data_IF_394516443497
#
_entry.id   IF_394516443497
#
_cell.length_a   1.000
_cell.length_b   1.000
_cell.length_c   1.000
_cell.angle_alpha   90.00
_cell.angle_beta   90.00
_cell.angle_gamma   90.00
#
_symmetry.space_group_name_H-M   'P 1'
#
loop_
_entity.id
_entity.type
_entity.pdbx_description
1 polymer ?
#
# COMPACT_ATOMS: atom_id res chain seq x y z
N UNK A 1 -52.03 -8.94 -21.10
CA UNK A 1 -51.12 -9.80 -21.75
C UNK A 1 -51.37 -8.91 -23.27
N UNK A 2 -50.25 -8.55 -23.57
CA UNK A 2 -50.14 -7.75 -25.25
C UNK A 2 -49.73 -8.67 -25.92
N UNK A 3 -50.25 -8.85 -27.22
CA UNK A 3 -50.57 -9.29 -28.46
C UNK A 3 -49.56 -9.53 -28.59
N UNK A 4 -48.18 -10.13 -28.76
CA UNK A 4 -46.92 -9.93 -29.83
C UNK A 4 -47.45 -9.89 -31.33
N UNK A 5 -46.97 -9.28 -31.89
CA UNK A 5 -46.83 -9.08 -33.09
C UNK A 5 -45.51 -9.68 -34.33
N UNK A 6 -45.51 -10.96 -34.04
CA UNK A 6 -44.28 -11.30 -34.91
C UNK A 6 -44.10 -11.31 -35.81
N UNK A 7 -44.24 -9.71 -36.54
CA UNK A 7 -43.12 -9.72 -37.72
C UNK A 7 -42.31 -10.21 -38.18
N UNK A 8 -42.33 -11.35 -38.94
CA UNK A 8 -40.95 -11.84 -40.05
C UNK A 8 -40.23 -10.63 -39.86
N UNK A 9 -38.85 -11.69 -39.11
CA UNK A 9 -37.64 -10.54 -39.76
C UNK A 9 -36.98 -10.51 -40.73
N UNK A 10 -37.65 -11.67 -41.66
CA UNK A 10 -37.52 -11.95 -43.23
C UNK A 10 -37.60 -10.44 -44.05
N UNK A 11 -38.90 -9.78 -43.68
CA UNK A 11 -39.57 -9.10 -44.18
C UNK A 11 -38.59 -7.68 -44.18
N UNK A 12 -37.87 -7.05 -43.19
CA UNK A 12 -36.98 -6.42 -43.17
C UNK A 12 -35.68 -6.03 -44.10
N UNK A 13 -35.31 -7.27 -44.08
CA UNK A 13 -33.95 -7.41 -44.81
C UNK A 13 -33.82 -7.13 -46.43
N UNK A 14 -35.00 -6.92 -46.78
CA UNK A 14 -35.53 -7.06 -48.93
C UNK A 14 -35.40 -4.71 -48.73
N UNK A 15 -35.16 -4.30 -48.18
CA UNK A 15 -35.34 -2.70 -48.38
C UNK A 15 -34.42 -1.83 -48.05
N UNK A 16 -32.93 -2.46 -48.03
CA UNK A 16 -31.06 -1.50 -47.96
C UNK A 16 -30.70 -2.21 -49.61
N UNK A 17 -31.44 -2.70 -50.54
CA UNK A 17 -30.48 -2.88 -51.63
C UNK A 17 -30.21 -1.40 -52.02
N UNK A 18 -29.36 -1.11 -52.09
CA UNK A 18 -29.36 0.17 -52.89
C UNK A 18 -28.11 0.15 -54.01
N UNK A 19 -28.19 -0.51 -54.87
CA UNK A 19 -27.59 -0.84 -55.84
C UNK A 19 -26.93 0.52 -56.81
N UNK A 20 -25.65 0.11 -56.68
CA UNK A 20 -24.74 1.35 -56.77
C UNK A 20 -24.57 1.20 -58.79
N UNK A 21 -24.71 2.07 -59.46
CA UNK A 21 -24.54 2.22 -60.44
C UNK A 21 -22.86 2.07 -60.91
N UNK A 22 -22.76 1.11 -62.29
CA UNK A 22 -21.11 0.60 -62.28
C UNK A 22 -20.71 1.99 -63.32
N UNK A 23 -19.60 2.30 -62.31
CA UNK A 23 -19.41 3.43 -62.93
C UNK A 23 -18.20 3.05 -64.16
N UNK A 24 -18.17 3.25 -65.39
CA UNK A 24 -18.01 2.35 -66.58
C UNK A 24 -16.16 2.92 -67.12
N UNK A 25 -14.86 2.93 -66.00
CA UNK A 25 -13.42 2.96 -66.18
C UNK A 25 -12.74 1.97 -66.12
N UNK A 26 -12.48 0.90 -66.26
CA UNK A 26 -11.89 0.09 -65.81
C UNK A 26 -9.97 0.26 -65.42
N UNK A 27 -10.13 0.69 -64.41
CA UNK A 27 -8.58 1.10 -63.71
C UNK A 27 -8.42 -0.12 -62.93
N UNK A 28 -7.77 -1.83 -63.08
CA UNK A 28 -7.75 -2.48 -62.49
C UNK A 28 -7.30 -2.20 -60.74
N UNK A 29 -7.50 -1.48 -59.76
CA UNK A 29 -7.29 -1.51 -58.73
C UNK A 29 -7.91 -3.26 -58.33
N UNK A 30 -6.30 -3.46 -57.53
CA UNK A 30 -6.73 -5.31 -57.12
C UNK A 30 -7.51 -5.08 -55.61
N UNK A 31 -8.62 -4.21 -55.92
CA UNK A 31 -9.65 -4.01 -54.31
C UNK A 31 -10.71 -5.29 -54.95
N UNK A 32 -10.81 -6.68 -53.98
CA UNK A 32 -11.85 -7.68 -53.87
C UNK A 32 -12.73 -6.86 -52.96
N UNK A 33 -14.28 -6.35 -53.66
CA UNK A 33 -15.28 -6.27 -52.65
C UNK A 33 -15.67 -7.67 -52.21
N UNK A 34 -16.16 -8.60 -51.11
CA UNK A 34 -17.09 -8.90 -50.17
C UNK A 34 -17.94 -8.58 -49.78
N UNK A 35 -19.00 -9.44 -50.37
CA UNK A 35 -20.57 -8.79 -49.53
C UNK A 35 -20.79 -9.63 -48.81
N UNK A 36 -20.57 -9.12 -47.35
CA UNK A 36 -20.90 -9.96 -46.18
C UNK A 36 -21.81 -9.88 -45.58
N UNK A 37 -23.29 -10.07 -45.52
CA UNK A 37 -24.75 -10.30 -44.90
C UNK A 37 -24.34 -11.19 -43.61
N UNK A 38 -24.60 -10.46 -42.29
CA UNK A 38 -25.18 -11.44 -41.52
C UNK A 38 -25.67 -10.54 -39.97
N UNK A 39 -26.41 -11.23 -39.06
CA UNK A 39 -26.96 -10.39 -38.18
C UNK A 39 -26.31 -10.48 -36.67
N UNK A 40 -26.21 -9.81 -36.25
CA UNK A 40 -25.58 -9.13 -34.79
C UNK A 40 -26.40 -8.58 -33.94
N UNK A 41 -26.79 -9.50 -32.73
CA UNK A 41 -27.78 -8.98 -31.88
C UNK A 41 -26.60 -8.16 -30.58
N UNK A 42 -27.17 -7.32 -30.29
CA UNK A 42 -26.41 -6.26 -29.37
C UNK A 42 -27.45 -6.36 -28.55
N UNK A 43 -27.65 -7.40 -26.86
CA UNK A 43 -28.27 -7.95 -26.10
C UNK A 43 -28.31 -6.07 -25.11
N UNK A 44 -27.27 -5.16 -24.95
CA UNK A 44 -27.22 -4.25 -24.65
C UNK A 44 -26.85 -3.25 -24.88
N UNK A 45 -27.61 -2.52 -26.04
CA UNK A 45 -27.18 -1.37 -26.43
C UNK A 45 -27.14 -0.12 -26.16
N UNK A 46 -27.96 0.25 -25.36
CA UNK A 46 -27.39 1.46 -24.12
C UNK A 46 -26.47 1.40 -23.74
N UNK A 47 -25.57 0.14 -23.11
CA UNK A 47 -24.06 -0.10 -22.48
C UNK A 47 -23.12 0.46 -23.54
N UNK A 48 -23.02 0.03 -24.42
CA UNK A 48 -22.08 0.34 -25.66
C UNK A 48 -22.04 1.39 -26.82
N UNK A 49 -23.15 2.01 -26.57
CA UNK A 49 -23.91 2.85 -27.16
C UNK A 49 -25.00 4.00 -26.71
N UNK A 50 -23.97 4.80 -25.37
CA UNK A 50 -25.15 5.66 -24.62
C UNK A 50 -25.83 6.99 -25.26
N UNK A 51 -25.01 7.58 -26.07
CA UNK A 51 -25.19 8.60 -26.73
C UNK A 51 -26.05 8.50 -28.13
N UNK A 52 -26.27 7.60 -28.36
CA UNK A 52 -27.16 7.22 -30.29
C UNK A 52 -28.42 6.14 -29.86
N UNK A 53 -29.41 7.13 -30.34
CA UNK A 53 -30.60 6.25 -30.43
C UNK A 53 -30.63 4.90 -31.49
N UNK A 54 -31.40 3.76 -31.19
CA UNK A 54 -31.48 2.84 -31.69
C UNK A 54 -32.00 3.01 -33.15
N UNK A 55 -32.49 3.86 -33.06
CA UNK A 55 -33.74 4.25 -35.08
C UNK A 55 -32.58 5.08 -35.18
N UNK A 56 -31.33 5.72 -34.78
CA UNK A 56 -30.52 6.59 -35.71
C UNK A 56 -29.10 5.71 -35.48
N UNK A 57 -28.90 4.47 -35.17
CA UNK A 57 -27.94 3.83 -35.69
C UNK A 57 -27.34 3.14 -36.74
N UNK A 58 -26.28 3.63 -36.99
CA UNK A 58 -25.63 3.18 -38.43
C UNK A 58 -24.39 2.24 -37.22
N UNK A 59 -23.95 1.86 -37.64
CA UNK A 59 -22.62 0.51 -37.31
C UNK A 59 -21.76 1.36 -38.42
N UNK A 60 -20.46 1.61 -37.28
CA UNK A 60 -19.44 1.58 -38.33
C UNK A 60 -17.92 0.83 -37.92
N UNK A 61 -17.45 0.42 -38.64
CA UNK A 61 -16.28 -0.61 -38.28
C UNK A 61 -15.31 0.08 -39.13
N UNK A 62 -13.62 -0.19 -38.19
CA UNK A 62 -12.35 -0.15 -38.96
C UNK A 62 -12.19 -1.29 -38.81
N UNK A 63 -11.17 -1.38 -40.33
CA UNK A 63 -10.65 -2.54 -40.81
C UNK A 63 -9.33 -2.35 -40.60
N UNK A 64 -8.65 -4.01 -39.78
CA UNK A 64 -7.25 -3.88 -39.46
C UNK A 64 -6.97 -4.29 -40.75
N UNK A 65 -5.39 -4.04 -40.35
CA UNK A 65 -4.13 -4.93 -41.78
C UNK A 65 -4.18 -6.82 -41.96
N UNK A 66 -4.70 -7.27 -41.17
CA UNK A 66 -5.07 -8.35 -41.02
C UNK A 66 -6.95 -8.80 -41.76
N UNK A 67 -7.76 -7.72 -42.20
CA UNK A 67 -8.80 -7.57 -42.49
C UNK A 67 -9.82 -7.77 -41.99
N UNK A 68 -9.45 -7.92 -39.99
CA UNK A 68 -10.62 -7.97 -39.17
C UNK A 68 -11.22 -6.75 -38.98
N UNK A 69 -12.87 -6.95 -38.84
CA UNK A 69 -13.63 -5.70 -38.80
C UNK A 69 -13.62 -5.52 -37.56
N UNK A 70 -13.48 -4.43 -37.15
CA UNK A 70 -13.87 -4.19 -35.30
C UNK A 70 -14.61 -2.43 -35.54
N UNK A 71 -15.37 -2.83 -34.01
CA UNK A 71 -16.49 -1.69 -34.04
C UNK A 71 -15.63 -0.58 -32.96
N UNK A 72 -15.96 0.76 -33.21
CA UNK A 72 -15.68 1.70 -32.11
C UNK A 72 -15.44 1.23 -30.42
N UNK A 73 -16.26 0.70 -29.91
CA UNK A 73 -16.33 0.88 -28.37
C UNK A 73 -15.41 -0.11 -28.07
N UNK A 74 -15.13 -1.46 -29.01
CA UNK A 74 -14.03 -2.46 -28.82
C UNK A 74 -12.89 -1.76 -28.48
N UNK A 75 -12.37 -0.63 -30.14
CA UNK A 75 -11.03 -0.43 -29.63
C UNK A 75 -10.99 0.61 -28.90
N UNK A 76 -11.78 1.31 -28.22
CA UNK A 76 -12.00 2.32 -27.22
C UNK A 76 -11.77 1.46 -25.91
N UNK A 77 -12.35 0.40 -25.79
CA UNK A 77 -12.07 -0.28 -24.71
C UNK A 77 -10.66 -1.23 -24.53
N UNK A 78 -10.20 -1.83 -25.64
CA UNK A 78 -8.65 -2.03 -25.95
C UNK A 78 -8.15 -0.98 -25.72
N UNK A 79 -7.55 -0.07 -26.09
CA UNK A 79 -6.83 0.98 -25.34
C UNK A 79 -6.78 1.25 -23.95
N UNK A 80 -7.72 1.34 -23.40
CA UNK A 80 -7.79 1.85 -21.93
C UNK A 80 -7.41 0.72 -21.14
N UNK A 81 -7.40 -0.56 -21.50
CA UNK A 81 -7.12 -2.10 -21.01
C UNK A 81 -5.47 -2.26 -20.92
N UNK A 82 -5.68 -1.75 -22.70
CA UNK A 82 -4.06 -1.62 -22.45
C UNK A 82 -3.01 -0.62 -21.97
N UNK A 83 -3.61 0.36 -21.92
CA UNK A 83 -2.82 1.85 -21.04
C UNK A 83 -2.54 0.74 -19.47
N UNK A 84 -3.83 0.64 -18.95
CA UNK A 84 -4.19 -0.24 -17.79
C UNK A 84 -3.27 -1.55 -17.66
N UNK A 85 -3.06 -2.65 -18.63
CA UNK A 85 -2.42 -3.48 -18.16
C UNK A 85 -0.60 -3.15 -18.12
N UNK A 86 -0.35 -1.69 -19.10
CA UNK A 86 1.47 -1.78 -18.71
C UNK A 86 1.37 -0.99 -17.05
N UNK A 87 0.48 -0.16 -16.93
CA UNK A 87 0.54 0.24 -15.44
C UNK A 87 0.58 -0.78 -14.53
N UNK A 88 -0.42 -1.50 -14.44
CA UNK A 88 -0.18 -2.75 -13.73
C UNK A 88 1.27 -3.79 -13.66
N UNK A 89 1.47 -3.48 -14.99
CA UNK A 89 2.95 -4.39 -15.37
C UNK A 89 4.33 -3.79 -14.73
N UNK A 90 4.36 -2.19 -14.85
CA UNK A 90 4.98 -1.68 -14.09
C UNK A 90 5.24 -1.20 -12.51
N UNK A 91 3.71 -1.41 -12.02
CA UNK A 91 3.86 -1.07 -10.75
C UNK A 91 4.01 -2.94 -10.34
N UNK A 92 3.87 -3.68 -10.81
CA UNK A 92 4.06 -5.66 -10.42
C UNK A 92 5.68 -5.50 -10.07
N UNK A 93 6.33 -4.97 -11.39
CA UNK A 93 8.02 -5.29 -11.73
C UNK A 93 8.38 -4.48 -10.40
N UNK A 94 7.75 -2.91 -9.67
CA UNK A 94 8.49 -1.85 -8.78
C UNK A 94 8.39 -3.26 -7.79
N UNK A 95 6.69 -3.77 -7.23
CA UNK A 95 6.62 -4.46 -5.94
C UNK A 95 7.47 -5.47 -6.19
N UNK A 96 7.92 -6.62 -7.15
CA UNK A 96 9.01 -7.63 -7.02
C UNK A 96 10.25 -6.71 -6.53
N UNK A 97 10.88 -5.88 -7.42
CA UNK A 97 12.00 -5.18 -6.66
C UNK A 97 11.78 -4.90 -5.63
N UNK A 98 11.19 -4.65 -5.04
CA UNK A 98 10.90 -4.24 -3.28
C UNK A 98 11.05 -5.62 -2.24
N UNK A 99 10.10 -6.36 -2.79
CA UNK A 99 10.33 -7.94 -2.41
C UNK A 99 12.15 -8.16 -2.39
N UNK A 100 12.35 -8.14 -3.64
CA UNK A 100 13.38 -9.16 -3.65
C UNK A 100 14.57 -8.13 -2.94
N UNK A 101 14.57 -6.37 -2.85
CA UNK A 101 15.59 -5.94 -2.30
C UNK A 101 15.63 -5.93 -0.86
N UNK A 102 14.33 -6.01 -0.39
CA UNK A 102 13.55 -6.62 1.40
C UNK A 102 13.81 -7.88 1.81
N UNK A 103 13.84 -8.91 0.93
CA UNK A 103 14.48 -10.08 1.33
C UNK A 103 16.17 -9.97 1.51
N UNK A 104 16.50 -9.29 0.35
CA UNK A 104 18.10 -9.43 0.55
C UNK A 104 18.85 -8.89 2.02
N UNK A 105 18.49 -7.48 1.98
CA UNK A 105 18.46 -6.80 3.45
C UNK A 105 18.18 -7.25 4.85
N UNK A 106 16.98 -8.56 5.01
CA UNK A 106 16.43 -9.15 6.14
C UNK A 106 17.37 -10.38 6.15
N UNK A 107 18.29 -11.17 4.68
CA UNK A 107 18.89 -11.85 5.04
C UNK A 107 20.11 -11.45 5.48
N UNK A 108 21.05 -10.60 4.60
CA UNK A 108 22.21 -10.27 4.51
C UNK A 108 22.81 -9.04 6.46
N UNK A 109 21.47 -8.20 6.46
CA UNK A 109 21.35 -7.54 7.59
C UNK A 109 21.44 -7.99 9.38
N UNK A 110 22.46 -7.41 9.87
CA UNK A 110 22.11 -7.57 11.19
C UNK A 110 21.65 -7.08 12.52
N UNK A 111 20.48 -6.40 11.70
CA UNK A 111 19.79 -5.37 12.99
C UNK A 111 19.12 -6.30 13.69
N UNK A 112 19.34 -5.82 15.01
CA UNK A 112 18.79 -6.45 16.18
C UNK A 112 16.99 -6.39 16.30
N UNK A 113 16.51 -5.36 15.44
CA UNK A 113 14.70 -4.92 15.56
C UNK A 113 14.58 -5.60 13.84
N UNK A 114 14.07 -6.36 13.15
CA UNK A 114 13.74 -6.57 11.84
C UNK A 114 12.67 -5.97 11.92
N UNK A 115 11.29 -5.77 12.90
CA UNK A 115 9.87 -5.57 12.65
C UNK A 115 9.90 -4.96 11.20
N UNK A 116 10.18 -3.62 11.23
CA UNK A 116 9.73 -2.92 10.34
C UNK A 116 10.21 -3.59 9.18
N UNK A 117 10.94 -4.16 8.53
CA UNK A 117 11.35 -4.55 7.42
C UNK A 117 10.26 -5.81 7.14
N UNK A 118 10.01 -6.45 7.96
CA UNK A 118 9.09 -7.22 7.77
C UNK A 118 7.67 -7.24 7.34
N UNK A 119 7.32 -6.14 8.16
CA UNK A 119 6.12 -5.45 8.13
C UNK A 119 6.56 -4.90 6.36
N UNK A 120 6.83 -4.06 6.18
CA UNK A 120 7.18 -3.76 4.53
C UNK A 120 7.29 -4.75 3.74
N UNK A 121 8.17 -6.17 3.67
CA UNK A 121 7.88 -7.16 2.84
C UNK A 121 6.62 -7.52 2.59
N UNK A 122 6.29 -8.18 4.09
CA UNK A 122 4.26 -8.30 3.98
C UNK A 122 3.47 -7.61 3.34
N UNK A 123 4.04 -6.13 3.26
CA UNK A 123 2.81 -5.10 2.90
C UNK A 123 3.15 -5.12 0.71
N UNK A 124 4.70 -5.46 0.77
CA UNK A 124 4.76 -5.67 -0.66
C UNK A 124 4.09 -7.06 -1.14
N UNK A 125 4.43 -8.38 -0.28
CA UNK A 125 3.88 -9.75 -0.66
C UNK A 125 2.67 -9.66 -0.79
N UNK A 126 1.65 -8.81 -0.35
CA UNK A 126 0.42 -8.80 -0.23
C UNK A 126 0.05 -8.00 -1.98
N UNK A 127 0.95 -7.05 -2.33
CA UNK A 127 0.45 -6.99 -3.45
C UNK A 127 -0.02 -7.62 -4.79
N UNK A 128 1.15 -9.04 -4.38
CA UNK A 128 0.90 -9.72 -5.69
C UNK A 128 -0.27 -10.90 -5.95
N UNK A 129 -0.96 -10.99 -4.71
CA UNK A 129 -2.85 -11.35 -4.82
C UNK A 129 -3.62 -10.22 -5.39
N UNK A 130 -3.16 -8.95 -5.59
CA UNK A 130 -4.01 -7.98 -6.29
C UNK A 130 -3.83 -7.93 -7.76
N UNK A 131 -2.42 -8.39 -8.17
CA UNK A 131 -2.27 -8.20 -9.86
C UNK A 131 -2.21 -9.50 -10.55
N UNK A 132 -1.99 -10.34 -9.53
CA UNK A 132 -1.74 -11.30 -10.39
C UNK A 132 -3.47 -12.15 -10.71
N UNK A 133 -4.34 -12.00 -10.06
CA UNK A 133 -6.02 -12.26 -10.65
C UNK A 133 -5.90 -11.37 -11.64
N UNK A 134 -5.75 -10.17 -11.68
CA UNK A 134 -6.29 -9.30 -12.74
C UNK A 134 -6.12 -9.89 -13.70
N UNK A 135 -4.28 -9.93 -13.71
CA UNK A 135 -3.49 -10.07 -15.40
C UNK A 135 -4.12 -11.67 -15.71
N UNK A 136 -4.44 -12.43 -15.13
CA UNK A 136 -4.54 -13.88 -15.48
C UNK A 136 -6.23 -13.72 -15.98
N UNK A 137 -7.23 -12.87 -15.64
CA UNK A 137 -8.64 -12.89 -15.75
C UNK A 137 -8.48 -11.68 -17.32
N UNK A 138 -7.82 -11.32 -18.08
CA UNK A 138 -7.80 -10.79 -18.96
C UNK A 138 -7.53 -11.72 -20.26
N UNK A 139 -6.22 -12.64 -19.64
CA UNK A 139 -6.17 -13.91 -20.63
C UNK A 139 -6.80 -15.50 -21.11
N UNK A 140 -7.60 -15.52 -19.52
CA UNK A 140 -8.16 -16.60 -19.31
C UNK A 140 -10.29 -16.41 -19.16
N UNK A 141 -10.89 -16.39 -19.88
CA UNK A 141 -12.21 -16.26 -19.99
C UNK A 141 -12.97 -17.59 -18.75
N UNK A 142 -12.24 -18.31 -18.51
CA UNK A 142 -13.48 -19.31 -17.72
C UNK A 142 -13.06 -18.19 -16.12
N UNK A 143 -12.24 -17.58 -16.19
CA UNK A 143 -12.12 -16.95 -14.64
C UNK A 143 -13.75 -16.16 -14.31
N UNK A 144 -14.10 -16.78 -12.95
CA UNK A 144 -15.24 -15.30 -12.37
C UNK A 144 -14.82 -13.67 -12.09
N UNK A 145 -14.96 -13.13 -13.10
CA UNK A 145 -15.00 -11.97 -12.66
C UNK A 145 -15.59 -11.72 -11.12
N UNK A 146 -16.68 -12.18 -10.69
CA UNK A 146 -16.86 -11.63 -8.80
C UNK A 146 -15.65 -11.99 -8.50
N UNK A 147 -15.28 -13.45 -8.34
CA UNK A 147 -14.09 -13.58 -7.39
C UNK A 147 -12.62 -13.02 -7.69
N UNK A 148 -12.65 -12.32 -8.93
CA UNK A 148 -10.94 -11.42 -8.78
C UNK A 148 -10.97 -10.34 -8.08
N UNK A 149 -12.38 -9.68 -8.47
CA UNK A 149 -12.60 -8.20 -8.32
C UNK A 149 -12.56 -8.55 -6.48
N UNK A 150 -13.42 -9.23 -6.20
CA UNK A 150 -13.23 -9.81 -4.46
C UNK A 150 -11.71 -9.53 -3.91
N UNK A 151 -11.09 -10.75 -4.36
CA UNK A 151 -9.51 -10.92 -3.94
C UNK A 151 -8.83 -9.75 -4.29
N UNK A 152 -8.94 -9.06 -5.86
CA UNK A 152 -8.27 -7.40 -5.96
C UNK A 152 -8.88 -6.39 -4.88
N UNK A 153 -9.23 -6.66 -4.28
CA UNK A 153 -10.57 -5.98 -3.56
C UNK A 153 -9.56 -5.86 -2.17
N UNK A 154 -10.13 -6.84 -1.77
CA UNK A 154 -9.35 -7.59 -0.22
C UNK A 154 -8.32 -7.67 0.08
N UNK A 155 -7.45 -7.78 -1.05
CA UNK A 155 -5.86 -7.70 -1.18
C UNK A 155 -5.42 -6.20 -0.78
N UNK A 156 -5.90 -5.14 -2.02
CA UNK A 156 -5.58 -4.30 -1.79
C UNK A 156 -6.29 -3.34 -0.32
N UNK A 157 -6.87 -3.21 -0.05
CA UNK A 157 -7.76 -3.00 1.63
C UNK A 157 -6.56 -3.31 2.39
N UNK A 158 -6.38 -4.63 2.82
CA UNK A 158 -5.39 -5.67 3.43
C UNK A 158 -3.90 -4.94 3.30
N UNK A 159 -3.46 -4.55 2.21
CA UNK A 159 -2.54 -3.89 2.00
C UNK A 159 -2.00 -2.77 2.64
N UNK A 160 -3.31 -2.01 2.52
CA UNK A 160 -3.59 -0.54 3.12
C UNK A 160 -3.75 -0.34 4.18
N UNK A 161 -4.54 -1.78 4.82
CA UNK A 161 -4.91 -1.80 6.06
C UNK A 161 -3.43 -2.12 7.17
N UNK A 162 -2.52 -2.89 6.68
CA UNK A 162 -1.42 -3.57 7.24
C UNK A 162 -0.36 -2.50 7.12
N UNK A 163 0.00 -1.37 6.41
CA UNK A 163 0.29 -0.37 6.31
C UNK A 163 0.19 0.44 7.40
N UNK A 164 -0.96 1.13 8.02
CA UNK A 164 -1.61 1.60 9.06
C UNK A 164 -1.74 0.95 10.71
N UNK A 165 -1.77 -0.21 10.64
CA UNK A 165 -2.02 -1.45 11.82
C UNK A 165 -1.11 -2.41 11.59
N UNK A 166 -0.25 -2.01 12.38
CA UNK A 166 0.65 -3.96 12.61
C UNK A 166 0.02 -4.22 13.42
N UNK A 167 -0.93 -5.49 12.90
CA UNK A 167 -1.52 -7.02 13.96
C UNK A 167 -2.05 -6.68 15.00
N UNK A 168 -3.63 -6.23 15.08
CA UNK A 168 -4.24 -6.88 15.86
C UNK A 168 -4.33 -8.31 15.72
N UNK A 169 -3.41 -8.94 16.33
CA UNK A 169 -3.96 -10.83 16.59
C UNK A 169 -5.04 -10.63 17.17
N UNK A 170 -5.76 -11.34 15.60
CA UNK A 170 -7.53 -11.78 15.89
C UNK A 170 -7.26 -13.14 16.82
N UNK A 171 -6.34 -13.55 17.18
CA UNK A 171 -6.08 -15.00 17.74
C UNK A 171 -5.60 -14.88 19.66
N UNK A 172 -5.56 -13.74 19.72
CA UNK A 172 -5.34 -13.95 21.34
C UNK A 172 -6.61 -13.10 22.43
N UNK A 173 -7.80 -13.30 23.35
CA UNK A 173 -8.28 -12.18 23.88
C UNK A 173 -7.30 -12.89 24.96
N UNK A 174 -6.74 -11.86 25.97
CA UNK A 174 -6.17 -12.46 27.36
C UNK A 174 -4.74 -11.25 27.91
N UNK A 175 -4.38 -10.77 27.12
CA UNK A 175 -2.92 -9.76 27.44
C UNK A 175 -3.86 -8.63 28.15
N UNK A 176 -3.42 -7.89 29.51
CA UNK A 176 -4.40 -6.76 29.76
C UNK A 176 -3.18 -5.22 29.55
N UNK A 177 -2.35 -6.04 28.71
CA UNK A 177 -0.91 -4.74 28.24
C UNK A 177 -1.42 -4.23 26.83
N UNK A 178 -1.80 -2.84 26.05
CA UNK A 178 -1.72 -2.25 25.19
C UNK A 178 -0.74 -2.12 24.71
N UNK A 179 0.54 -3.32 24.13
CA UNK A 179 1.35 -3.07 23.41
C UNK A 179 1.28 -3.44 22.20
N UNK A 180 1.88 -2.17 20.85
CA UNK A 180 1.92 -2.99 19.80
C UNK A 180 0.94 -2.85 19.18
N UNK A 181 0.25 -1.00 19.18
CA UNK A 181 -0.96 -0.91 18.11
C UNK A 181 -0.41 0.44 17.17
N UNK A 182 0.12 0.56 16.47
CA UNK A 182 -0.33 1.48 15.41
C UNK A 182 0.85 1.45 13.98
N UNK A 183 0.43 1.70 12.75
CA UNK A 183 1.96 1.60 11.51
C UNK A 183 2.52 3.00 12.16
N UNK A 184 3.20 3.13 11.33
CA UNK A 184 4.60 3.88 11.38
C UNK A 184 4.82 5.01 11.17
N UNK A 185 3.40 5.85 10.82
CA UNK A 185 3.05 7.20 10.94
C UNK A 185 2.04 7.22 11.85
N UNK A 186 1.52 6.47 12.39
CA UNK A 186 0.08 6.31 13.71
C UNK A 186 1.02 6.75 14.87
N UNK A 187 1.98 6.18 15.24
CA UNK A 187 2.89 5.49 16.17
C UNK A 187 3.61 7.17 16.44
N UNK A 188 4.28 7.65 15.70
CA UNK A 188 4.95 9.03 15.23
C UNK A 188 3.92 9.94 15.65
N UNK A 189 2.80 10.14 15.16
CA UNK A 189 1.67 11.21 15.68
C UNK A 189 1.43 10.84 16.91
N UNK A 190 1.54 10.14 17.36
CA UNK A 190 0.62 9.80 18.78
C UNK A 190 1.87 10.15 19.88
N UNK A 191 3.33 9.85 19.30
CA UNK A 191 4.38 10.33 20.45
C UNK A 191 4.72 11.94 20.12
N UNK A 192 4.35 12.54 18.82
CA UNK A 192 4.18 13.89 18.65
C UNK A 192 3.61 14.75 19.96
N UNK A 193 2.20 14.41 19.87
CA UNK A 193 0.82 14.49 20.48
C UNK A 193 0.76 14.40 22.00
N UNK A 194 2.16 14.26 22.66
CA UNK A 194 2.48 13.89 24.26
C UNK A 194 1.35 12.77 24.65
N UNK A 195 1.31 11.66 23.95
CA UNK A 195 0.65 10.56 24.05
C UNK A 195 -1.08 10.97 24.17
N UNK A 196 -2.01 11.69 23.76
CA UNK A 196 -2.98 12.06 23.34
C UNK A 196 -3.89 10.73 22.95
N UNK A 197 -4.49 10.07 23.55
CA UNK A 197 -5.13 9.10 23.85
C UNK A 197 -6.59 9.70 22.43
N UNK A 198 -6.70 10.52 22.87
CA UNK A 198 -7.64 11.15 21.42
C UNK A 198 -7.03 10.56 20.12
N UNK A 199 -5.70 10.96 19.35
CA UNK A 199 -5.66 10.58 18.16
C UNK A 199 -5.54 8.81 18.08
N UNK A 200 -5.22 7.99 18.79
CA UNK A 200 -5.31 6.49 18.77
C UNK A 200 -6.75 6.53 18.81
N UNK A 201 -7.66 7.04 19.37
CA UNK A 201 -9.34 6.46 19.41
C UNK A 201 -9.72 6.56 18.00
N UNK A 202 -9.30 8.36 17.44
CA UNK A 202 -10.07 8.87 16.28
C UNK A 202 -9.00 7.78 15.43
N UNK A 203 -8.01 7.43 14.91
CA UNK A 203 -7.52 6.67 14.05
C UNK A 203 -8.24 5.47 14.02
N UNK A 204 -8.68 4.51 15.07
CA UNK A 204 -9.24 3.55 15.51
C UNK A 204 -10.57 3.14 15.03
N UNK A 205 -11.22 4.74 14.99
CA UNK A 205 -12.48 5.08 14.27
C UNK A 205 -12.56 5.20 12.81
N UNK A 206 -11.57 5.60 12.18
CA UNK A 206 -11.44 5.77 10.95
C UNK A 206 -11.08 4.44 10.22
N UNK A 207 -10.54 3.82 11.04
CA UNK A 207 -10.23 2.16 10.28
C UNK A 207 -11.47 1.46 10.10
N UNK A 208 -11.91 1.10 11.80
CA UNK A 208 -13.38 0.45 11.70
C UNK A 208 -14.07 0.77 10.76
N UNK A 209 -14.61 2.23 10.98
CA UNK A 209 -15.56 2.89 9.85
C UNK A 209 -15.00 2.29 8.20
N UNK A 210 -13.84 2.45 7.98
CA UNK A 210 -12.83 2.14 6.68
C UNK A 210 -13.33 0.37 6.23
N UNK A 211 -13.24 -0.10 7.03
CA UNK A 211 -13.24 -1.69 7.38
C UNK A 211 -14.22 -2.20 7.19
N UNK A 212 -14.96 -1.65 7.91
CA UNK A 212 -17.01 -2.33 7.77
C UNK A 212 -17.18 -1.70 6.30
N UNK A 213 -16.92 -0.53 5.40
CA UNK A 213 -17.07 -0.19 4.39
C UNK A 213 -16.64 -1.32 3.14
N UNK A 214 -15.40 -1.15 3.69
CA UNK A 214 -14.80 -2.16 2.66
C UNK A 214 -15.53 -3.68 2.90
N UNK A 215 -15.88 -4.03 3.53
CA UNK A 215 -16.72 -5.35 4.06
C UNK A 215 -17.94 -5.80 3.35
N UNK A 216 -18.50 -4.11 3.65
CA UNK A 216 -19.96 -4.23 3.07
C UNK A 216 -19.90 -4.08 1.21
N UNK A 217 -18.98 -3.33 0.86
CA UNK A 217 -18.07 -3.37 -0.67
C UNK A 217 -17.81 -4.92 -1.13
N UNK A 218 -17.35 -5.57 -0.21
CA UNK A 218 -16.74 -6.45 -1.02
C UNK A 218 -17.78 -7.90 -1.10
N UNK A 219 -19.09 -7.69 -0.23
CA UNK A 219 -20.43 -8.54 -0.49
C UNK A 219 -21.23 -8.10 -1.52
N UNK A 220 -21.40 -6.82 -1.78
CA UNK A 220 -21.89 -6.02 -2.69
C UNK A 220 -21.24 -6.12 -4.35
N UNK A 221 -20.22 -6.27 -4.23
CA UNK A 221 -19.37 -6.48 -5.44
C UNK A 221 -19.96 -8.26 -6.63
N UNK A 222 -20.20 -7.42 -7.12
CA UNK A 222 -20.57 -7.79 -8.46
C UNK A 222 -19.77 -7.71 -9.79
N UNK A 223 -19.31 -8.71 -10.61
CA UNK A 223 -18.36 -8.41 -12.02
C UNK A 223 -19.04 -8.75 -12.69
N UNK A 224 -18.50 -8.04 -13.91
CA UNK A 224 -19.21 -8.96 -15.27
C UNK A 224 -17.61 -8.39 -16.54
N UNK A 225 -17.61 -9.11 -17.29
CA UNK A 225 -16.44 -8.93 -18.27
C UNK A 225 -16.87 -7.99 -19.08
N UNK A 226 -16.14 -7.19 -19.43
CA UNK A 226 -15.86 -6.42 -20.69
C UNK A 226 -15.50 -6.67 -22.06
N UNK A 227 -15.92 -5.94 -23.28
CA UNK A 227 -15.45 -7.12 -24.72
C UNK A 227 -13.88 -7.13 -24.82
N UNK A 228 -13.14 -6.32 -24.23
CA UNK A 228 -12.03 -6.08 -24.03
C UNK A 228 -11.06 -7.74 -23.16
N UNK A 229 -11.83 -8.26 -22.33
CA UNK A 229 -11.83 -9.39 -21.67
C UNK A 229 -12.00 -8.84 -20.04
N UNK A 230 -11.58 -8.07 -19.53
CA UNK A 230 -11.14 -7.38 -18.68
C UNK A 230 -12.21 -7.45 -17.38
N UNK A 231 -12.60 -7.43 -16.20
CA UNK A 231 -13.60 -7.84 -15.00
C UNK A 231 -13.63 -6.30 -14.73
N UNK A 232 -14.87 -5.79 -14.74
CA UNK A 232 -15.45 -4.97 -14.45
C UNK A 232 -16.28 -4.59 -13.63
N UNK A 233 -16.48 -3.75 -12.11
CA UNK A 233 -17.43 -3.73 -11.42
C UNK A 233 -18.91 -3.44 -12.18
N UNK A 234 -19.88 -4.00 -12.19
CA UNK A 234 -21.08 -3.57 -12.01
C UNK A 234 -21.65 -2.37 -10.92
N UNK A 235 -21.73 -1.00 -11.31
CA UNK A 235 -23.00 -0.01 -10.17
C UNK A 235 -21.63 0.85 -9.81
N UNK A 236 -22.03 1.75 -9.04
CA UNK A 236 -21.56 3.02 -8.14
C UNK A 236 -21.41 2.46 -7.13
N UNK A 237 -20.24 1.32 -6.44
CA UNK A 237 -19.83 1.14 -5.37
C UNK A 237 -19.52 1.97 -4.49
N UNK A 238 -19.50 1.46 -3.21
CA UNK A 238 -18.58 2.15 -2.17
C UNK A 238 -17.77 2.52 -2.07
N UNK A 239 -16.68 2.03 -3.16
CA UNK A 239 -15.27 2.61 -3.66
C UNK A 239 -15.24 4.57 -3.09
N UNK A 240 -16.20 5.12 -3.64
CA UNK A 240 -16.03 6.47 -2.89
C UNK A 240 -15.57 6.62 -1.99
N UNK A 241 -16.58 5.97 -1.16
CA UNK A 241 -16.90 6.47 0.24
C UNK A 241 -15.32 6.59 0.87
N UNK A 242 -15.22 4.63 0.52
CA UNK A 242 -13.95 3.94 0.99
C UNK A 242 -12.60 5.08 0.92
N UNK A 243 -12.64 5.68 -0.43
CA UNK A 243 -11.54 6.68 -0.87
C UNK A 243 -11.41 7.96 0.10
N UNK A 244 -12.80 8.85 0.60
CA UNK A 244 -12.68 9.60 0.98
C UNK A 244 -12.62 9.28 2.63
N UNK A 245 -12.84 8.47 2.73
CA UNK A 245 -12.44 7.74 4.33
C UNK A 245 -11.29 7.80 4.44
N UNK A 246 -10.44 7.04 3.59
CA UNK A 246 -8.93 7.80 3.46
C UNK A 246 -8.34 8.33 3.47
N UNK A 247 -8.92 9.63 2.30
CA UNK A 247 -8.52 11.14 2.41
C UNK A 247 -8.88 11.79 4.17
N UNK A 248 -9.79 11.55 4.35
CA UNK A 248 -10.26 12.27 5.96
C UNK A 248 -9.21 11.76 7.06
N UNK A 249 -8.72 10.64 6.70
CA UNK A 249 -7.81 9.98 7.73
C UNK A 249 -6.60 10.62 7.66
N UNK A 250 -6.18 10.49 6.07
CA UNK A 250 -4.88 10.83 5.59
C UNK A 250 -4.96 12.32 6.10
N UNK A 251 -5.58 13.31 5.91
CA UNK A 251 -5.85 14.54 6.33
C UNK A 251 -5.60 15.30 8.09
N UNK A 252 -6.46 14.18 8.87
CA UNK A 252 -6.20 13.81 10.19
C UNK A 252 -5.06 13.86 10.55
N UNK A 253 -4.02 12.84 9.80
CA UNK A 253 -2.86 12.45 10.32
C UNK A 253 -2.10 14.04 10.08
N UNK A 254 -2.46 14.48 9.05
CA UNK A 254 -1.18 15.76 8.46
C UNK A 254 -1.95 16.60 9.63
N UNK A 255 -3.11 17.15 9.83
CA UNK A 255 -3.70 18.29 10.64
C UNK A 255 -2.88 17.71 12.32
N UNK A 256 -2.77 16.47 12.68
CA UNK A 256 -2.02 16.43 13.84
C UNK A 256 -0.60 16.63 14.02
N UNK A 257 0.00 16.09 12.95
CA UNK A 257 1.26 16.84 12.74
C UNK A 257 1.75 18.04 12.09
N UNK A 258 0.95 18.90 11.88
CA UNK A 258 0.89 20.44 11.74
C UNK A 258 0.86 21.04 13.01
N UNK A 259 -0.37 20.66 14.03
CA UNK A 259 -0.40 20.58 15.39
C UNK A 259 0.46 20.45 16.26
N UNK A 260 1.20 19.22 15.97
CA UNK A 260 2.40 19.43 16.61
C UNK A 260 3.29 20.27 16.51
N UNK A 261 3.79 20.34 14.90
CA UNK A 261 4.60 21.86 15.02
C UNK A 261 4.60 22.96 15.21
N UNK A 262 3.12 23.52 15.06
CA UNK A 262 2.86 24.04 16.11
C UNK A 262 3.32 24.73 17.33
N UNK A 263 2.33 23.65 17.76
CA UNK A 263 2.87 23.45 19.24
C UNK A 263 4.32 23.74 19.70
N UNK A 264 4.99 23.25 19.09
CA UNK A 264 6.46 23.35 19.48
C UNK A 264 6.82 24.40 18.89
N UNK A 265 6.47 25.73 18.41
CA UNK A 265 7.43 26.89 17.91
C UNK A 265 7.70 27.67 19.06
N UNK A 266 6.47 27.13 20.18
CA UNK A 266 6.26 27.92 21.67
C UNK A 266 7.20 26.92 22.55
N UNK A 267 7.92 26.45 21.77
CA UNK A 267 8.51 26.03 23.46
C UNK A 267 9.99 26.30 22.83
N UNK A 268 10.86 26.86 24.56
CA UNK A 268 11.95 27.58 24.40
C UNK A 268 13.10 26.71 24.32
N UNK A 269 13.01 25.49 24.49
CA UNK A 269 14.12 24.32 24.17
C UNK A 269 14.69 24.61 22.65
N UNK A 270 13.96 24.94 21.67
CA UNK A 270 14.31 25.00 20.31
C UNK A 270 15.48 26.06 20.15
N UNK A 271 14.89 27.13 20.76
CA UNK A 271 15.91 28.27 20.60
C UNK A 271 17.60 28.67 21.21
N UNK A 272 17.46 27.23 22.19
CA UNK A 272 19.03 26.96 22.23
C UNK A 272 20.08 26.35 21.64
N UNK A 273 19.28 25.57 20.66
CA UNK A 273 20.00 24.63 19.91
C UNK A 273 20.65 25.29 18.31
N UNK A 274 20.34 26.28 17.69
CA UNK A 274 20.50 26.67 16.87
C UNK A 274 21.65 27.75 16.98
N UNK A 275 22.42 27.15 18.23
CA UNK A 275 23.83 28.05 18.59
C UNK A 275 24.38 27.68 17.40
N UNK A 276 24.13 29.00 16.12
CA UNK A 276 25.71 28.29 14.64
C UNK A 276 27.00 29.25 15.63
N UNK A 277 27.55 27.77 16.22
CA UNK A 277 28.89 27.75 16.34
C UNK A 277 29.55 29.19 14.95
N UNK A 278 29.19 29.97 15.12
CA UNK A 278 30.12 31.08 14.08
C UNK A 278 31.20 31.05 14.52
N UNK A 279 32.31 29.55 13.41
CA UNK A 279 33.59 29.42 13.78
C UNK A 279 34.24 31.17 13.23
N UNK A 280 34.12 31.75 14.84
CA UNK A 280 35.09 33.34 14.04
C UNK A 280 36.17 33.08 15.28
N UNK A 281 36.89 32.07 15.72
CA UNK A 281 37.54 31.61 16.94
C UNK A 281 38.79 31.17 16.05
N UNK A 282 39.65 31.13 15.36
CA UNK A 282 40.55 30.54 14.74
C UNK A 282 41.39 31.70 14.11
N UNK A 283 41.39 33.19 14.36
CA UNK A 283 42.73 33.91 14.17
C UNK A 283 42.98 35.06 15.37
N UNK A 284 43.24 34.20 16.27
CA UNK A 284 44.02 35.10 17.66
C UNK A 284 44.00 33.54 18.50
N UNK A 285 45.14 32.68 18.88
CA UNK A 285 46.22 33.33 19.41
C UNK A 285 47.53 32.34 19.27
N UNK A 286 48.66 32.70 18.27
CA UNK A 286 50.07 32.16 18.49
C UNK A 286 50.82 32.75 19.40
N UNK A 287 50.82 32.59 21.03
CA UNK A 287 51.78 33.20 21.68
C UNK A 287 51.38 32.54 22.83
N UNK A 288 52.28 31.75 23.47
CA UNK A 288 52.73 31.81 24.64
C UNK A 288 52.93 30.55 25.70
N UNK A 289 53.59 29.72 25.25
CA UNK A 289 54.10 28.74 26.65
C UNK A 289 53.50 28.47 27.69
N UNK A 290 53.71 27.22 28.48
CA UNK A 290 54.03 26.62 29.70
C UNK A 290 52.93 25.42 30.37
N UNK A 291 53.25 24.39 30.54
CA UNK A 291 53.41 23.42 31.47
C UNK A 291 52.51 24.20 32.78
N UNK A 292 51.42 23.42 33.39
CA UNK A 292 51.71 22.94 34.72
C UNK A 292 50.76 21.64 34.88
N UNK A 293 51.56 21.07 35.87
CA UNK A 293 51.03 19.72 36.63
C UNK A 293 49.55 20.23 37.53
N UNK A 294 48.16 19.72 37.81
CA UNK A 294 47.58 19.76 39.06
C UNK A 294 46.92 18.79 39.25
N UNK A 295 47.25 18.00 39.97
CA UNK A 295 45.99 16.99 40.98
C UNK A 295 44.60 16.66 40.43
N UNK A 296 44.37 15.24 40.29
CA UNK A 296 43.05 14.57 41.13
C UNK A 296 42.68 15.45 41.95
N UNK A 297 41.10 15.72 42.00
CA UNK A 297 40.26 16.06 43.37
C UNK A 297 39.19 15.28 42.74
N UNK A 298 38.90 13.96 43.64
CA UNK A 298 37.36 13.04 43.39
C UNK A 298 35.73 13.98 43.69
N UNK A 299 35.32 13.97 42.69
CA UNK A 299 33.97 14.54 42.77
C UNK A 299 32.88 13.04 41.96
N UNK A 300 31.72 12.63 42.53
CA UNK A 300 30.94 11.83 42.12
C UNK A 300 30.79 12.17 40.48
N UNK A 301 30.48 11.45 39.71
CA UNK A 301 30.20 11.53 38.10
C UNK A 301 28.70 12.18 38.23
N UNK A 302 28.84 13.51 38.47
CA UNK A 302 27.19 14.09 38.01
C UNK A 302 27.18 13.36 36.21
N UNK A 303 26.31 12.70 36.20
CA UNK A 303 26.22 12.08 34.65
C UNK A 303 25.63 13.72 34.59
N UNK A 304 25.81 14.32 33.05
CA UNK A 304 25.23 15.31 32.18
C UNK A 304 24.11 14.88 32.26
N UNK A 305 22.94 15.94 32.23
CA UNK A 305 21.61 15.56 32.47
C UNK A 305 21.85 14.85 31.03
N UNK A 306 21.03 13.64 30.63
CA UNK A 306 20.84 13.34 29.09
C UNK A 306 20.43 14.32 28.15
N UNK A 307 21.46 14.52 27.25
CA UNK A 307 21.01 15.48 26.93
C UNK A 307 19.83 15.79 25.73
N UNK A 308 18.69 15.49 25.86
CA UNK A 308 17.46 14.80 25.46
C UNK A 308 17.38 15.30 23.85
N UNK A 309 17.98 13.90 22.88
CA UNK A 309 18.55 14.01 21.52
C UNK A 309 16.80 13.70 20.66
N UNK A 310 17.05 14.34 19.70
CA UNK A 310 16.11 14.66 18.94
C UNK A 310 15.21 13.55 19.20
N UNK A 311 13.70 13.40 18.92
CA UNK A 311 12.65 12.82 18.74
C UNK A 311 12.67 11.89 17.48
N UNK A 312 13.83 11.69 16.60
CA UNK A 312 14.07 10.68 15.91
C UNK A 312 15.02 9.95 15.68
N UNK A 313 15.84 9.77 16.77
CA UNK A 313 17.14 8.89 17.42
C UNK A 313 16.67 7.93 17.81
N UNK A 314 16.24 6.74 17.60
CA UNK A 314 15.31 5.41 17.96
C UNK A 314 16.48 4.94 18.36
N UNK A 315 17.19 5.09 19.87
CA UNK A 315 17.65 4.47 20.56
C UNK A 315 16.85 3.79 21.49
N UNK A 316 16.51 2.57 21.55
CA UNK A 316 15.41 1.86 22.58
C UNK A 316 16.43 2.01 23.93
N UNK A 317 15.90 2.95 24.83
CA UNK A 317 16.52 2.95 26.49
C UNK A 317 16.62 1.70 27.40
N UNK A 318 17.57 1.45 27.47
CA UNK A 318 17.90 0.36 27.82
C UNK A 318 18.06 0.27 29.48
N UNK A 319 17.24 0.96 29.64
CA UNK A 319 16.92 1.26 31.32
C UNK A 319 15.54 0.26 31.97
N UNK A 320 15.36 -0.72 30.98
CA UNK A 320 14.55 -1.56 31.33
C UNK A 320 15.04 -2.88 31.54
N UNK A 321 16.25 -3.16 30.88
CA UNK A 321 17.23 -4.32 31.42
C UNK A 321 18.13 -4.19 32.65
N UNK A 322 17.75 -3.14 33.54
CA UNK A 322 18.62 -3.12 34.44
C UNK A 322 17.42 -3.91 35.99
N UNK A 323 17.31 -5.10 36.04
CA UNK A 323 16.66 -5.13 37.01
C UNK A 323 17.42 -5.07 38.16
N UNK A 324 16.58 -5.02 39.39
CA UNK A 324 16.89 -4.51 40.56
C UNK A 324 18.17 -5.31 41.12
N UNK A 325 19.04 -4.60 40.93
CA UNK A 325 20.38 -4.68 42.17
C UNK A 325 20.21 -5.62 43.46
N UNK A 326 21.01 -6.72 43.25
CA UNK A 326 20.57 -7.55 44.58
C UNK A 326 21.28 -6.69 45.79
N UNK A 327 20.33 -6.95 47.00
CA UNK A 327 20.98 -5.69 48.03
C UNK A 327 22.72 -6.28 48.01
N UNK A 328 23.37 -5.20 48.47
CA UNK A 328 25.11 -5.60 49.52
C UNK A 328 25.06 -6.42 50.30
N UNK A 329 25.33 -7.26 50.54
CA UNK A 329 25.05 -7.68 51.91
C UNK A 329 26.29 -7.08 52.69
N UNK A 330 25.88 -6.96 53.99
CA UNK A 330 26.89 -5.86 54.87
C UNK A 330 28.17 -7.18 55.24
N UNK A 331 29.15 -6.53 55.07
CA UNK A 331 30.48 -7.20 55.46
C UNK A 331 30.22 -8.13 56.96
N UNK A 332 30.32 -9.69 56.74
CA UNK A 332 30.17 -10.53 57.99
C UNK A 332 31.91 -10.78 58.25
N UNK A 333 31.82 -10.80 59.68
CA UNK A 333 33.07 -10.74 60.26
C UNK A 333 33.34 -12.27 60.33
N UNK A 334 34.81 -12.75 59.93
CA UNK A 334 35.23 -14.00 60.23
C UNK A 334 35.52 -15.12 59.60
N UNK A 335 36.40 -15.53 58.39
CA UNK A 335 36.67 -17.14 59.07
C UNK A 335 36.24 -18.21 59.07
N UNK A 336 36.07 -18.64 57.88
CA UNK A 336 35.67 -20.86 57.53
C UNK A 336 36.65 -20.89 56.11
N UNK A 337 37.82 -21.53 56.13
CA UNK A 337 38.63 -22.01 55.15
C UNK A 337 37.26 -23.03 54.57
N UNK A 338 37.30 -23.80 53.42
CA UNK A 338 37.16 -25.09 52.75
C UNK A 338 38.07 -25.55 51.69
N UNK A 339 38.45 -26.92 51.86
CA UNK A 339 39.66 -27.25 51.62
C UNK A 339 39.63 -27.29 49.77
N UNK A 340 40.25 -27.60 48.82
CA UNK A 340 40.49 -27.91 47.51
C UNK A 340 39.40 -29.38 47.45
N UNK A 341 38.90 -29.37 46.50
CA UNK A 341 37.94 -30.85 45.94
C UNK A 341 39.24 -30.96 44.79
N UNK A 342 40.38 -32.11 44.66
CA UNK A 342 40.72 -32.58 43.55
C UNK A 342 39.87 -33.43 43.12
N UNK A 343 39.96 -32.91 41.06
CA UNK A 343 39.42 -33.95 40.13
C UNK A 343 39.84 -35.60 39.96
N UNK A 344 38.98 -35.58 40.56
CA UNK A 344 39.27 -37.39 40.00
C UNK A 344 38.62 -37.31 38.36
N UNK A 345 39.75 -38.47 37.93
CA UNK A 345 39.89 -38.63 36.22
C UNK A 345 39.36 -39.78 36.15
N UNK A 346 38.19 -39.79 34.60
CA UNK A 346 37.73 -41.03 34.53
C UNK A 346 38.28 -41.81 33.02
N UNK A 347 39.01 -42.29 32.96
CA UNK A 347 38.89 -43.38 31.58
C UNK A 347 38.34 -43.98 31.12
N UNK A 348 37.78 -43.85 29.61
CA UNK A 348 37.68 -45.17 28.64
C UNK A 348 35.81 -45.62 28.90
N UNK A 349 35.68 -45.19 27.72
CA UNK A 349 35.08 -46.73 26.73
C UNK A 349 35.11 -46.21 25.06
#
# INVERSE_FOLDING_TARGET
>A
MPSSDTRSVRDIAALFTTTVPPSSTPTPAPTVVVDLSTLVTILDYQRFYPNTPIASFHPVYYALDDGSLVAPPFVHDLSITNITLILIGILLALFVRNIIVSVTYIYRGRFKNKALLYTLLCSQLLALPCFIPLIVAQFDRDVDCGFVLRITSASTGLSLSLLVRTLIDLTQPLTPYPTQVTGILGVKAYRCLDNARLVLFALTLFRTASLIVLVVDLTNTHGYRRLSGRCERNGVGLTPVFIILLFVESLFICCCFSFAVWNSRGSPSIRGRISLQLSLEDVAEHVGTSISTHKQTLSPPYSPPLSRRGWWDYVPTLEAAAGPLPPVAPPGPDGFERPMRQPRGKDVV
#
